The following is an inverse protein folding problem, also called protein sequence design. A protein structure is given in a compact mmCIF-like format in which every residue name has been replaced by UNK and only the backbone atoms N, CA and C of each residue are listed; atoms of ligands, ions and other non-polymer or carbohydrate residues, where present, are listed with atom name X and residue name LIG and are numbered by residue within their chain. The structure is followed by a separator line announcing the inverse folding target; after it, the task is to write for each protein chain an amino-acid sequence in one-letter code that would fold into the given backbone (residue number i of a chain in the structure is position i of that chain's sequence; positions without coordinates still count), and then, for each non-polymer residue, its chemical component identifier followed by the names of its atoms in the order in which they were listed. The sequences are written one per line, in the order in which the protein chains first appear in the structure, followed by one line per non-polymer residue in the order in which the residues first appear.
data_IF_200667206606
#
_entry.id   IF_200667206606
#
_cell.length_a   1.000
_cell.length_b   1.000
_cell.length_c   1.000
_cell.angle_alpha   90.00
_cell.angle_beta   90.00
_cell.angle_gamma   90.00
#
_symmetry.space_group_name_H-M   'P 1'
#
loop_
_entity.id
_entity.type
_entity.pdbx_description
1 polymer ?
#
# COMPACT_ATOMS: atom_id res chain seq x y z
N UNK A 1 -0.85 10.15 -10.10
CA UNK A 1 -0.77 8.20 -10.39
C UNK A 1 -0.28 8.60 -11.95
N UNK A 2 0.91 8.40 -11.97
CA UNK A 2 1.38 8.05 -13.52
C UNK A 2 1.04 6.78 -14.64
N UNK A 3 1.82 6.69 -15.66
CA UNK A 3 1.25 5.71 -16.15
C UNK A 3 0.39 5.21 -16.86
N UNK A 4 -0.63 6.22 -16.82
CA UNK A 4 -1.87 5.39 -17.23
C UNK A 4 -2.31 7.30 -18.43
N UNK A 5 -2.31 8.78 -17.36
CA UNK A 5 -2.60 9.62 -18.28
C UNK A 5 -1.86 11.16 -18.08
N UNK A 6 -0.56 9.97 -18.06
CA UNK A 6 1.20 10.97 -18.25
C UNK A 6 1.96 10.35 -18.56
N UNK A 7 3.06 10.70 -18.96
CA UNK A 7 4.12 10.06 -19.62
C UNK A 7 4.87 10.13 -18.27
N UNK A 8 5.85 9.16 -18.45
CA UNK A 8 6.99 8.64 -17.52
C UNK A 8 7.83 10.78 -17.38
N UNK A 9 8.10 10.88 -18.39
CA UNK A 9 8.90 12.13 -18.44
C UNK A 9 8.31 13.31 -17.92
N UNK A 10 6.57 13.96 -18.06
CA UNK A 10 5.52 14.49 -16.92
C UNK A 10 6.29 14.01 -15.78
N UNK A 11 6.39 12.76 -15.54
CA UNK A 11 5.91 12.36 -13.99
C UNK A 11 7.20 13.28 -13.32
N UNK A 12 8.40 12.84 -14.08
CA UNK A 12 9.68 13.11 -13.14
C UNK A 12 9.84 14.81 -13.43
N UNK A 13 9.26 15.53 -14.09
CA UNK A 13 9.37 16.95 -14.03
C UNK A 13 8.37 17.31 -13.01
N UNK A 14 7.57 16.80 -12.22
CA UNK A 14 6.75 16.66 -11.19
C UNK A 14 6.82 16.72 -10.00
N UNK A 15 7.59 15.33 -9.67
CA UNK A 15 8.62 14.78 -9.14
C UNK A 15 9.86 15.40 -8.24
N UNK A 16 10.23 16.22 -9.60
CA UNK A 16 11.36 17.56 -9.36
C UNK A 16 11.26 18.40 -9.25
N UNK A 17 10.12 19.07 -9.42
CA UNK A 17 9.16 20.35 -8.67
C UNK A 17 8.60 20.07 -7.41
N UNK A 18 8.30 18.82 -7.14
CA UNK A 18 7.58 18.71 -5.75
C UNK A 18 8.76 18.68 -4.93
N UNK A 19 10.36 18.29 -5.03
CA UNK A 19 11.19 18.07 -4.18
C UNK A 19 11.64 19.51 -4.08
N UNK A 20 11.83 20.36 -5.55
CA UNK A 20 12.40 21.43 -4.92
C UNK A 20 11.52 22.83 -4.04
N UNK A 21 9.74 22.16 -4.18
CA UNK A 21 9.39 22.73 -3.64
C UNK A 21 9.44 22.36 -1.63
N UNK A 22 9.95 21.34 -1.22
CA UNK A 22 9.62 20.88 0.00
C UNK A 22 8.90 19.60 -0.05
N UNK A 23 8.32 19.09 -0.87
CA UNK A 23 7.29 18.56 -0.87
C UNK A 23 7.83 16.61 -1.15
N UNK A 24 8.49 16.33 0.09
CA UNK A 24 8.96 15.01 -0.04
C UNK A 24 8.24 13.71 0.12
N UNK A 25 6.92 14.14 0.82
CA UNK A 25 6.13 12.94 1.32
C UNK A 25 5.34 12.42 -0.06
N UNK A 26 5.86 10.86 -0.71
CA UNK A 26 4.84 10.56 -2.00
C UNK A 26 4.06 9.39 -1.60
N UNK A 27 3.20 9.00 -2.26
CA UNK A 27 2.11 8.57 -1.87
C UNK A 27 1.72 8.18 -2.84
N UNK A 28 1.97 6.39 -3.03
CA UNK A 28 1.51 5.65 -4.39
C UNK A 28 0.61 4.60 -3.88
N UNK A 29 0.49 3.91 -4.69
CA UNK A 29 -0.02 2.14 -4.49
C UNK A 29 0.32 1.29 -5.58
N UNK A 30 0.20 -0.25 -4.93
CA UNK A 30 0.43 -1.22 -6.25
C UNK A 30 -0.48 -1.44 -7.35
N UNK A 31 -1.83 -0.66 -7.07
CA UNK A 31 -2.63 -0.98 -8.00
C UNK A 31 -2.57 0.40 -8.37
N UNK A 32 -2.29 1.08 -8.62
CA UNK A 32 -2.02 2.51 -9.30
C UNK A 32 -0.83 1.91 -11.04
N UNK A 33 -1.38 2.65 -11.94
CA UNK A 33 -2.24 3.50 -12.47
C UNK A 33 -3.76 3.81 -12.14
N UNK A 34 -4.51 4.83 -12.17
CA UNK A 34 -5.82 4.98 -11.66
C UNK A 34 -6.47 5.63 -13.42
N UNK A 35 -7.35 4.92 -14.28
CA UNK A 35 -8.40 3.99 -13.52
C UNK A 35 -7.63 2.81 -13.59
N UNK A 36 -7.54 1.33 -12.57
CA UNK A 36 -6.83 0.89 -11.92
C UNK A 36 -7.41 -0.39 -13.59
N UNK A 37 -6.37 -0.74 -14.61
CA UNK A 37 -6.36 -1.81 -15.42
C UNK A 37 -5.41 -2.70 -15.13
N UNK A 38 -5.42 -4.03 -15.83
CA UNK A 38 -4.79 -5.23 -15.98
C UNK A 38 -3.08 -4.92 -16.46
N UNK A 39 -3.44 -3.86 -17.31
CA UNK A 39 -2.19 -3.57 -18.15
C UNK A 39 -1.55 -2.29 -17.27
N UNK A 40 -1.87 -1.54 -16.49
CA UNK A 40 -1.05 -0.47 -16.02
C UNK A 40 -0.82 -0.50 -14.49
N UNK A 41 -1.95 -1.75 -14.06
CA UNK A 41 -1.58 -2.05 -12.60
C UNK A 41 0.59 -1.63 -12.25
N UNK A 42 0.53 -1.13 -11.33
CA UNK A 42 1.76 -0.58 -10.44
C UNK A 42 2.92 -0.08 -11.87
N UNK A 43 2.22 0.43 -12.69
CA UNK A 43 2.84 1.33 -13.37
C UNK A 43 3.79 2.66 -12.71
N UNK A 44 2.50 3.39 -11.91
CA UNK A 44 2.98 4.54 -10.93
C UNK A 44 4.35 4.16 -10.20
N UNK A 45 4.31 2.68 -9.39
CA UNK A 45 5.67 2.59 -8.84
C UNK A 45 6.77 2.39 -9.48
N UNK A 46 6.57 1.91 -11.20
CA UNK A 46 7.44 2.03 -11.68
C UNK A 46 8.50 3.28 -12.23
N UNK A 47 7.51 4.43 -12.30
CA UNK A 47 7.59 5.62 -12.94
C UNK A 47 8.60 6.11 -11.66
N UNK A 48 8.03 6.36 -10.55
CA UNK A 48 8.74 6.69 -9.14
C UNK A 48 10.39 6.03 -9.13
N UNK A 49 10.08 4.32 -9.34
CA UNK A 49 11.47 3.57 -9.07
C UNK A 49 12.62 4.04 -10.34
N UNK A 50 11.83 4.49 -11.77
CA UNK A 50 12.81 5.16 -12.57
C UNK A 50 13.31 6.23 -12.49
N UNK A 51 12.82 6.87 -11.84
CA UNK A 51 13.55 8.19 -10.67
C UNK A 51 14.13 8.42 -9.90
N UNK A 52 13.60 7.32 -8.68
CA UNK A 52 14.86 6.94 -8.24
C UNK A 52 16.38 6.55 -8.86
N UNK A 53 16.11 5.97 -9.42
CA UNK A 53 17.56 5.18 -10.67
C UNK A 53 18.46 6.43 -10.99
N UNK A 54 17.38 6.72 -11.60
CA UNK A 54 18.16 8.34 -12.51
C UNK A 54 18.52 9.59 -11.24
N UNK A 55 17.93 10.34 -10.75
CA UNK A 55 17.87 11.11 -9.91
C UNK A 55 19.12 10.76 -8.55
N UNK A 56 19.02 9.48 -8.17
CA UNK A 56 20.05 9.36 -7.02
C UNK A 56 19.44 9.72 -5.59
N UNK A 57 18.05 10.52 -5.62
CA UNK A 57 17.63 10.86 -4.42
C UNK A 57 16.55 9.95 -3.70
N UNK A 58 17.11 8.72 -3.42
CA UNK A 58 15.97 7.80 -2.83
C UNK A 58 15.39 8.30 -1.15
N UNK A 59 16.89 8.49 -0.45
CA UNK A 59 17.12 9.44 0.69
C UNK A 59 16.51 10.74 0.66
N UNK A 60 15.56 11.08 -0.43
CA UNK A 60 15.50 12.78 -0.14
C UNK A 60 13.70 12.47 -0.03
N UNK A 61 13.14 11.40 0.09
CA UNK A 61 11.86 11.33 -0.06
C UNK A 61 11.20 10.11 1.21
N UNK A 62 10.14 10.66 1.86
CA UNK A 62 9.26 9.61 2.34
C UNK A 62 8.33 8.81 1.59
N UNK A 63 8.59 7.91 1.82
CA UNK A 63 7.82 6.98 0.25
C UNK A 63 6.74 6.15 0.71
N UNK A 64 5.40 6.20 0.56
CA UNK A 64 3.90 5.22 0.74
C UNK A 64 3.70 4.68 -0.12
N UNK A 65 3.67 3.49 -0.01
CA UNK A 65 3.11 2.50 -0.87
C UNK A 65 1.80 1.77 -0.31
N UNK A 66 1.08 0.84 -1.13
CA UNK A 66 0.11 0.28 -0.58
C UNK A 66 -0.20 -1.06 -1.05
N UNK A 67 -0.20 -2.24 -0.41
CA UNK A 67 -0.98 -3.51 -0.83
C UNK A 67 -2.31 -3.24 -1.36
N UNK A 68 -2.69 -3.71 -2.70
CA UNK A 68 -3.82 -3.87 -3.52
C UNK A 68 -5.17 -4.65 -2.16
N UNK A 69 -6.29 -4.32 -1.71
CA UNK A 69 -6.73 -5.07 -1.29
C UNK A 69 -7.36 -5.66 -2.11
N UNK A 70 -9.35 -6.48 -1.64
CA UNK A 70 -9.87 -7.52 -2.38
C UNK A 70 -10.02 -7.18 -3.42
N UNK A 71 -10.79 -7.44 -4.68
CA UNK A 71 -11.39 -7.56 -5.54
C UNK A 71 -10.95 -6.99 -6.99
N UNK A 72 -9.86 -7.83 -7.07
CA UNK A 72 -8.39 -7.50 -8.36
C UNK A 72 -8.04 -8.61 -8.91
N UNK A 73 -9.17 -9.30 -9.58
CA UNK A 73 -8.42 -10.98 -10.09
C UNK A 73 -7.28 -10.94 -10.80
N UNK A 74 -6.90 -9.89 -11.44
CA UNK A 74 -5.70 -10.01 -11.85
C UNK A 74 -4.45 -10.11 -11.44
N UNK A 75 -5.08 -9.31 -9.71
CA UNK A 75 -3.70 -8.92 -8.67
C UNK A 75 -3.79 -9.93 -7.79
N UNK A 76 -3.01 -11.17 -8.11
CA UNK A 76 -2.87 -12.41 -6.85
C UNK A 76 -4.13 -13.41 -7.18
N UNK A 77 -4.47 -13.16 -7.78
CA UNK A 77 -5.52 -13.98 -7.89
C UNK A 77 -6.75 -13.61 -7.59
N UNK A 78 -6.94 -12.20 -6.55
CA UNK A 78 -7.87 -11.32 -6.25
C UNK A 78 -8.13 -11.88 -4.86
N UNK A 79 -9.55 -11.52 -4.40
CA UNK A 79 -9.81 -11.91 -2.88
C UNK A 79 -8.88 -11.49 -1.78
N UNK A 80 -9.09 -12.24 -0.45
CA UNK A 80 -7.72 -11.62 0.53
C UNK A 80 -6.21 -11.74 0.42
N UNK A 81 -5.65 -10.72 0.62
CA UNK A 81 -3.74 -10.28 -0.01
C UNK A 81 -3.69 -10.41 0.89
N UNK A 82 -3.62 -10.15 2.28
CA UNK A 82 -3.24 -9.97 3.83
C UNK A 82 -2.49 -11.11 4.42
N UNK A 83 -2.86 -12.39 3.61
CA UNK A 83 -1.77 -13.69 4.34
C UNK A 83 -0.58 -13.41 3.96
N UNK A 84 0.68 -14.13 4.29
CA UNK A 84 1.66 -13.86 4.38
C UNK A 84 2.04 -14.16 2.65
N UNK A 85 2.06 -14.90 2.67
CA UNK A 85 2.20 -15.56 1.18
C UNK A 85 2.25 -14.16 -0.05
N UNK A 86 0.93 -13.66 -0.26
CA UNK A 86 0.26 -12.49 -0.85
C UNK A 86 0.96 -11.59 -0.68
N UNK A 87 1.12 -10.98 0.98
CA UNK A 87 2.10 -10.15 1.31
C UNK A 87 3.20 -9.92 1.33
N UNK A 88 4.08 -10.95 0.82
CA UNK A 88 5.29 -11.15 0.65
C UNK A 88 5.17 -10.77 -0.68
N UNK A 89 4.34 -11.71 -1.71
CA UNK A 89 4.67 -11.50 -3.18
C UNK A 89 4.48 -9.60 -3.75
N UNK A 90 3.21 -9.49 -2.77
CA UNK A 90 3.27 -7.47 -2.76
C UNK A 90 4.23 -7.14 -2.36
N UNK A 91 4.76 -7.07 -1.41
CA UNK A 91 6.16 -5.80 -1.15
C UNK A 91 7.53 -6.53 -1.53
N UNK A 92 7.60 -7.45 -1.91
CA UNK A 92 8.70 -7.60 -2.99
C UNK A 92 8.74 -7.48 -4.21
N UNK A 93 7.39 -7.27 -4.80
CA UNK A 93 7.03 -6.62 -6.24
C UNK A 93 7.29 -5.35 -6.21
N UNK A 94 6.76 -4.79 -5.10
CA UNK A 94 6.69 -3.39 -4.97
C UNK A 94 7.97 -2.56 -4.93
N UNK A 95 9.00 -3.73 -3.43
CA UNK A 95 10.34 -2.80 -3.93
C UNK A 95 10.93 -3.09 -5.43
N UNK A 96 10.86 -4.08 -6.10
CA UNK A 96 11.02 -4.72 -7.15
C UNK A 96 10.95 -3.39 -8.48
N UNK A 97 9.65 -2.58 -8.43
CA UNK A 97 9.43 -1.85 -9.43
C UNK A 97 9.30 -0.44 -8.76
N UNK A 98 9.70 0.45 -7.58
CA UNK A 98 10.31 1.31 -6.81
C UNK A 98 12.03 1.38 -6.98
N UNK A 99 12.42 0.32 -7.32
CA UNK A 99 13.53 -0.03 -7.16
C UNK A 99 14.95 0.46 -6.47
N UNK A 100 14.11 0.26 -4.96
CA UNK A 100 14.76 0.65 -3.25
C UNK A 100 14.29 -0.91 -2.74
N UNK A 101 15.32 -1.16 -1.45
CA UNK A 101 15.78 -1.74 -0.52
C UNK A 101 14.13 -1.90 0.59
N UNK A 102 13.75 -0.62 0.70
CA UNK A 102 12.61 -0.68 1.51
C UNK A 102 12.03 0.58 1.18
N UNK A 103 10.72 0.55 1.88
CA UNK A 103 9.59 1.68 2.05
C UNK A 103 8.92 2.49 3.65
N UNK A 104 8.80 3.39 2.84
CA UNK A 104 9.01 4.32 4.52
C UNK A 104 7.83 4.15 5.01
N UNK A 105 6.35 3.99 4.19
CA UNK A 105 4.88 3.71 5.25
C UNK A 105 4.59 2.73 4.49
N UNK A 106 4.07 1.36 4.54
CA UNK A 106 3.76 0.46 3.75
C UNK A 106 2.02 0.30 4.16
N UNK A 107 1.15 0.52 3.70
CA UNK A 107 -0.52 0.53 3.99
C UNK A 107 -1.22 -0.43 3.44
N UNK A 108 -1.99 -0.94 4.12
CA UNK A 108 -3.73 -1.56 3.69
C UNK A 108 -4.50 -0.69 3.29
N UNK A 109 -4.54 -1.07 1.87
CA UNK A 109 -5.46 -0.27 0.68
C UNK A 109 -6.99 -0.40 1.13
N UNK A 110 -7.60 -1.18 1.31
CA UNK A 110 -8.53 -1.60 1.62
C UNK A 110 -9.21 -2.88 2.78
N UNK A 111 -10.22 -2.56 3.63
CA UNK A 111 -10.35 -3.63 4.67
C UNK A 111 -10.66 -5.16 3.32
N UNK A 112 -10.01 -6.17 3.91
CA UNK A 112 -10.33 -7.45 3.68
C UNK A 112 -12.13 -7.84 3.56
N UNK A 113 -12.46 -7.33 4.73
CA UNK A 113 -14.00 -8.60 5.19
C UNK A 113 -14.60 -6.95 4.15
N UNK A 114 -15.62 -7.38 4.41
CA UNK A 114 -16.94 -6.56 4.19
C UNK A 114 -17.52 -5.60 4.54
N UNK A 115 -16.74 -3.88 4.18
CA UNK A 115 -17.30 -3.06 4.38
C UNK A 115 -18.04 -2.52 3.68
N UNK A 116 -18.75 -0.99 3.48
CA UNK A 116 -18.94 0.05 2.52
C UNK A 116 -17.32 0.37 2.05
N UNK A 117 -17.92 0.08 0.23
CA UNK A 117 -17.10 0.24 -0.57
C UNK A 117 -17.58 1.52 -1.37
N UNK A 118 -16.36 1.96 -2.70
CA UNK A 118 -16.69 3.17 -3.16
C UNK A 118 -18.28 3.29 -4.03
N UNK A 119 -19.61 3.93 -3.70
CA UNK A 119 -20.70 3.58 -4.20
C UNK A 119 -21.90 2.73 -3.47
N UNK A 120 -20.94 1.83 -2.62
CA UNK A 120 -22.23 0.50 -2.14
C UNK A 120 -22.60 0.94 -0.37
N UNK A 121 -23.24 1.59 -0.99
CA UNK A 121 -23.63 1.84 1.08
C UNK A 121 -24.87 0.72 1.01
N UNK A 122 -24.71 0.31 2.45
CA UNK A 122 -25.52 -0.71 3.30
C UNK A 122 -24.76 -2.03 3.66
N UNK A 123 -24.30 -1.84 4.71
CA UNK A 123 -23.91 -3.17 5.59
C UNK A 123 -24.76 -4.45 5.74
N UNK A 124 -24.38 -5.21 4.71
CA UNK A 124 -24.87 -7.08 4.58
C UNK A 124 -24.26 -7.35 5.28
N UNK A 125 -24.58 -8.26 7.15
CA UNK A 125 -23.77 -9.24 6.94
C UNK A 125 -23.42 -10.64 6.31
N UNK A 126 -22.61 -11.40 6.33
CA UNK A 126 -22.04 -12.40 6.33
C UNK A 126 -21.85 -13.15 7.17
N UNK A 127 -22.12 -14.42 7.86
CA UNK A 127 -21.44 -15.19 8.88
C UNK A 127 -20.49 -16.05 8.57
N UNK A 128 -20.22 -16.35 6.93
CA UNK A 128 -19.37 -17.49 6.57
C UNK A 128 -18.36 -16.64 5.54
N UNK A 129 -17.98 -15.11 6.28
CA UNK A 129 -16.99 -14.46 5.20
C UNK A 129 -15.70 -14.78 6.18
N UNK A 130 -14.79 -15.24 4.77
CA UNK A 130 -13.51 -15.51 5.53
C UNK A 130 -12.64 -14.47 4.80
N UNK A 131 -11.45 -13.42 6.26
CA UNK A 131 -10.58 -12.65 5.79
C UNK A 131 -9.54 -12.96 6.73
N UNK A 132 -8.30 -12.54 6.79
CA UNK A 132 -7.19 -12.43 7.47
C UNK A 132 -7.26 -11.99 9.04
N UNK A 133 -7.54 -12.52 9.80
CA UNK A 133 -7.46 -11.74 11.25
C UNK A 133 -6.41 -10.47 11.25
N UNK A 134 -6.91 -9.76 11.98
CA UNK A 134 -6.01 -8.29 12.30
C UNK A 134 -4.48 -8.56 12.92
N UNK A 135 -4.61 -9.98 13.89
CA UNK A 135 -3.72 -10.29 14.75
C UNK A 135 -2.46 -10.88 13.84
N UNK A 136 -3.03 -11.61 12.89
CA UNK A 136 -1.99 -12.33 11.70
C UNK A 136 -1.67 -11.41 10.53
N UNK A 137 -2.50 -10.70 10.33
CA UNK A 137 -2.13 -9.36 9.79
C UNK A 137 -0.94 -8.46 10.15
N UNK A 138 -0.95 -7.79 11.18
CA UNK A 138 0.20 -7.11 12.34
C UNK A 138 1.02 -8.45 12.00
N UNK A 139 1.08 -9.25 12.65
CA UNK A 139 2.15 -10.56 12.32
C UNK A 139 3.03 -10.37 11.22
N UNK A 140 2.63 -10.21 10.06
CA UNK A 140 3.05 -10.48 8.79
C UNK A 140 3.08 -9.32 8.75
N UNK A 141 3.09 -7.66 9.11
CA UNK A 141 3.72 -6.87 8.62
C UNK A 141 4.99 -6.71 9.61
N UNK A 142 4.90 -7.51 10.85
CA UNK A 142 5.77 -7.35 11.87
C UNK A 142 7.34 -8.09 10.74
N UNK A 143 7.23 -9.05 10.33
CA UNK A 143 8.18 -10.06 9.55
C UNK A 143 9.02 -8.53 8.91
N UNK A 144 8.05 -7.95 8.05
CA UNK A 144 8.89 -7.16 6.51
C UNK A 144 9.36 -6.12 7.96
N UNK A 145 9.03 -5.53 9.02
CA UNK A 145 9.32 -4.60 9.53
C UNK A 145 10.90 -4.86 10.16
N UNK A 146 10.83 -6.18 10.70
CA UNK A 146 12.25 -7.06 11.02
C UNK A 146 13.24 -7.00 9.80
N UNK A 147 12.91 -7.62 8.71
CA UNK A 147 13.65 -7.68 7.81
C UNK A 147 14.13 -6.16 6.60
N UNK A 148 13.56 -4.94 7.72
CA UNK A 148 13.97 -3.88 7.27
C UNK A 148 13.62 -3.11 6.26
N UNK A 149 12.39 -3.72 5.13
CA UNK A 149 11.93 -3.57 3.67
C UNK A 149 11.30 -2.61 4.42
N UNK A 150 10.14 -2.58 5.49
CA UNK A 150 9.42 -1.23 5.75
C UNK A 150 9.63 -0.92 6.95
N UNK A 151 9.64 0.43 7.67
CA UNK A 151 9.89 1.34 8.19
C UNK A 151 8.44 0.94 9.64
N UNK A 152 7.30 1.62 8.49
CA UNK A 152 6.27 1.87 9.36
C UNK A 152 4.95 1.06 8.71
N UNK A 153 4.06 1.15 9.26
CA UNK A 153 2.64 0.55 8.80
C UNK A 153 1.68 1.42 8.47
N UNK A 154 0.62 1.40 7.75
CA UNK A 154 -0.42 2.01 8.03
C UNK A 154 -1.94 1.29 7.54
N UNK A 155 -3.22 2.12 7.17
CA UNK A 155 -4.05 1.95 6.84
C UNK A 155 -5.08 2.85 5.75
N UNK A 156 -5.50 2.57 4.63
CA UNK A 156 -6.52 3.14 4.08
C UNK A 156 -7.95 2.63 4.13
N UNK A 157 -8.84 3.65 3.87
CA UNK A 157 -10.20 3.53 3.71
C UNK A 157 -10.87 2.09 5.16
N UNK A 158 -10.34 2.89 6.06
CA UNK A 158 -10.23 1.24 7.16
C UNK A 158 -11.86 2.06 8.03
N UNK A 159 -12.61 1.25 8.68
CA UNK A 159 -13.58 2.06 9.07
C UNK A 159 -12.68 1.97 11.12
N UNK A 160 -13.43 3.06 11.51
CA UNK A 160 -13.29 3.65 12.78
C UNK A 160 -13.27 2.67 13.76
N UNK A 161 -13.91 1.25 13.61
CA UNK A 161 -13.80 -0.37 14.34
C UNK A 161 -12.13 -0.82 13.94
N UNK A 162 -12.28 -0.98 12.90
CA UNK A 162 -11.31 -2.07 12.15
C UNK A 162 -10.00 -0.86 13.04
N UNK A 163 -9.89 0.36 12.59
CA UNK A 163 -8.51 0.92 13.09
C UNK A 163 -8.12 0.62 14.60
N UNK A 164 -9.51 0.86 15.40
CA UNK A 164 -9.52 0.77 17.10
C UNK A 164 -8.67 -0.63 17.25
N UNK A 165 -9.26 -2.08 16.55
CA UNK A 165 -8.55 -3.07 16.63
C UNK A 165 -7.42 -3.27 16.17
N UNK A 166 -6.61 -3.13 15.23
CA UNK A 166 -5.52 -2.84 14.81
C UNK A 166 -4.70 -2.46 15.80
N UNK A 167 -5.17 -0.77 16.85
CA UNK A 167 -4.54 0.20 17.84
C UNK A 167 -4.29 -1.08 19.19
N UNK A 168 -5.51 -1.75 19.62
CA UNK A 168 -5.28 -2.77 20.75
C UNK A 168 -4.56 -3.57 20.87
N UNK A 169 -4.75 -4.40 19.18
CA UNK A 169 -4.09 -5.59 19.30
C UNK A 169 -2.18 -5.51 18.83
N UNK A 170 -1.96 -4.04 18.59
CA UNK A 170 -0.79 -3.55 18.35
C UNK A 170 0.27 -3.22 19.89
N UNK A 171 -1.18 -2.70 20.74
CA UNK A 171 -0.18 -2.63 22.19
C UNK A 171 -0.19 -3.48 22.92
N UNK A 172 -1.72 -4.37 23.15
CA UNK A 172 -1.74 -5.88 23.69
C UNK A 172 -0.28 -7.25 23.24
N UNK A 173 -0.25 -6.71 21.93
CA UNK A 173 0.77 -8.23 21.55
C UNK A 173 2.10 -7.54 21.06
N UNK A 174 2.37 -6.17 21.46
CA UNK A 174 3.27 -5.60 20.86
C UNK A 174 3.98 -5.58 19.62
N UNK A 175 3.09 -5.70 18.46
CA UNK A 175 2.91 -5.79 17.12
C UNK A 175 3.27 -4.30 16.45
N UNK A 176 3.62 -4.18 15.45
CA UNK A 176 3.48 -2.41 14.54
C UNK A 176 2.45 -1.92 15.11
N UNK A 177 2.69 -0.56 15.07
CA UNK A 177 1.27 0.61 15.42
C UNK A 177 1.14 0.88 14.15
N UNK A 178 -0.47 0.83 13.94
CA UNK A 178 -0.54 1.64 12.55
C UNK A 178 -0.59 3.40 12.86
N UNK A 179 0.70 3.41 12.46
CA UNK A 179 0.95 5.09 12.33
C UNK A 179 0.11 6.04 11.98
N UNK A 180 -0.86 5.96 10.46
CA UNK A 180 -1.60 6.28 9.51
C UNK A 180 -3.20 5.85 9.31
N UNK A 181 -4.02 6.71 8.91
CA UNK A 181 -5.21 6.49 7.97
C UNK A 181 -5.32 7.52 6.89
N UNK A 182 -5.32 6.81 5.92
CA UNK A 182 -5.85 7.47 4.80
C UNK A 182 -7.65 7.15 4.41
N UNK A 183 -8.31 8.22 4.33
CA UNK A 183 -9.77 7.87 3.87
C UNK A 183 -10.03 8.92 2.91
#
# INVERSE_FOLDING_TARGET
TWGEQNTQEEGFEQMDYALDQGVNFWDTAELYAVPPKKETFGHTEIVIGNWFKKSKKRDKVVLATKIAGPARPYIRGGGNNYGLEKMTAAVNGSLKRLQTDYIDLYQLHWPERNTNMFGKLGYEHDENENWNMFEDVLGNLKRFVDEGKIREVGLSNETPWGVSKYLELSKEKKLPRMMSIQN
#
